data_IF_885776666925
#
_entry.id   IF_885776666925
#
_cell.length_a   1.000
_cell.length_b   1.000
_cell.length_c   1.000
_cell.angle_alpha   90.00
_cell.angle_beta   90.00
_cell.angle_gamma   90.00
#
_symmetry.space_group_name_H-M   'P 1'
#
loop_
_entity.id
_entity.type
_entity.pdbx_description
1 polymer ?
#
# COMPACT_ATOMS: atom_id res chain seq x y z
N UNK A 1 20.78 -4.56 -8.50
CA UNK A 1 19.73 -4.10 -7.53
C UNK A 1 19.25 -4.82 -6.48
N UNK A 2 18.88 -4.28 -5.33
CA UNK A 2 18.39 -5.00 -4.21
C UNK A 2 16.66 -5.90 -4.74
N UNK A 3 16.37 -6.91 -3.82
CA UNK A 3 15.30 -7.49 -4.52
C UNK A 3 14.00 -7.18 -3.88
N UNK A 4 14.25 -5.96 -2.60
CA UNK A 4 13.28 -5.04 -2.02
C UNK A 4 12.88 -3.52 -3.19
N UNK A 5 13.94 -3.10 -4.01
CA UNK A 5 14.08 -2.45 -4.72
C UNK A 5 13.32 -2.82 -5.78
N UNK A 6 13.61 -3.89 -6.30
CA UNK A 6 12.85 -4.18 -7.50
C UNK A 6 11.04 -4.39 -7.04
N UNK A 7 10.64 -5.05 -6.70
CA UNK A 7 9.36 -5.09 -5.69
C UNK A 7 8.63 -3.39 -5.44
N UNK A 8 9.07 -2.88 -4.74
CA UNK A 8 9.17 -1.40 -4.62
C UNK A 8 9.13 -0.33 -5.70
N UNK A 9 10.01 -0.58 -6.97
CA UNK A 9 10.24 -0.47 -8.02
C UNK A 9 8.39 -0.75 -9.25
N UNK A 10 7.93 -2.16 -9.25
CA UNK A 10 6.91 -2.65 -9.84
C UNK A 10 5.82 -1.76 -9.35
N UNK A 11 5.61 -1.98 -7.47
CA UNK A 11 4.86 -0.84 -6.94
C UNK A 11 4.43 0.11 -7.44
N UNK A 12 5.31 0.87 -7.92
CA UNK A 12 5.58 2.77 -8.38
C UNK A 12 4.89 2.49 -9.58
N UNK A 13 5.84 1.43 -10.20
CA UNK A 13 5.15 1.75 -11.87
C UNK A 13 3.75 1.62 -12.03
N UNK A 14 3.04 0.62 -11.28
CA UNK A 14 1.59 0.28 -10.78
C UNK A 14 0.69 1.66 -10.77
N UNK A 15 1.47 2.19 -9.61
CA UNK A 15 0.99 3.65 -9.31
C UNK A 15 0.94 4.31 -10.11
N UNK A 16 2.06 4.60 -10.92
CA UNK A 16 1.87 5.53 -12.17
C UNK A 16 1.07 5.27 -13.10
N UNK A 17 0.71 3.73 -13.32
CA UNK A 17 -0.14 3.67 -14.77
C UNK A 17 -1.79 3.92 -14.47
N UNK A 18 -1.78 4.14 -12.79
CA UNK A 18 -3.08 4.63 -12.57
C UNK A 18 -3.23 5.82 -12.33
N UNK A 19 -2.24 6.52 -12.38
CA UNK A 19 -2.65 8.29 -12.26
C UNK A 19 -3.81 8.92 -13.67
N UNK A 20 -4.97 10.15 -12.99
CA UNK A 20 -5.54 10.33 -13.91
C UNK A 20 -7.33 9.21 -13.82
N UNK A 21 -6.83 7.95 -13.26
CA UNK A 21 -8.02 7.30 -12.88
C UNK A 21 -8.35 7.28 -11.85
N UNK A 22 -8.29 7.74 -10.83
CA UNK A 22 -8.76 7.29 -9.25
C UNK A 22 -9.29 8.41 -8.78
N UNK A 23 -9.62 9.56 -9.51
CA UNK A 23 -10.31 10.57 -8.94
C UNK A 23 -9.58 11.89 -7.98
N UNK A 24 -10.33 11.48 -6.74
CA UNK A 24 -9.67 12.41 -5.85
C UNK A 24 -8.67 11.80 -4.83
N UNK A 25 -8.75 10.23 -5.30
CA UNK A 25 -7.77 9.46 -4.46
C UNK A 25 -6.56 9.06 -4.88
N UNK A 26 -5.63 8.82 -4.27
CA UNK A 26 -4.37 9.00 -4.59
C UNK A 26 -4.10 7.45 -5.41
N UNK A 27 -3.14 7.34 -6.51
CA UNK A 27 -2.53 5.84 -7.66
C UNK A 27 -1.96 5.01 -6.57
N UNK A 28 -2.16 3.99 -5.69
CA UNK A 28 -1.20 3.09 -5.22
C UNK A 28 -1.12 2.31 -5.81
N UNK A 29 0.56 1.35 -5.51
CA UNK A 29 0.30 0.42 -6.23
C UNK A 29 0.97 -0.59 -4.69
N UNK A 30 0.40 -1.72 -5.04
CA UNK A 30 0.84 -3.17 -3.94
C UNK A 30 1.47 -4.01 -4.95
N UNK A 31 1.86 -4.65 -4.39
CA UNK A 31 3.06 -6.14 -4.21
C UNK A 31 3.11 -7.33 -3.37
N UNK A 32 2.49 -8.36 -3.19
CA UNK A 32 2.62 -9.33 -2.39
C UNK A 32 2.95 -9.98 -2.64
N UNK A 33 4.22 -10.76 -1.67
CA UNK A 33 4.56 -12.07 -1.89
C UNK A 33 4.50 -12.57 -0.82
N UNK A 34 4.73 -14.11 -1.06
CA UNK A 34 4.60 -14.94 0.15
C UNK A 34 6.20 -15.10 0.92
N UNK A 35 5.57 -16.22 2.02
CA UNK A 35 7.02 -16.20 2.92
C UNK A 35 8.40 -16.56 2.26
N UNK A 36 8.11 -17.32 0.83
CA UNK A 36 9.28 -17.66 0.26
C UNK A 36 9.75 -16.78 -0.41
N UNK A 37 9.69 -15.47 -0.48
CA UNK A 37 9.81 -14.39 -1.61
C UNK A 37 9.00 -14.77 -2.63
N UNK A 38 8.26 -15.37 -3.30
CA UNK A 38 7.64 -15.81 -4.15
C UNK A 38 6.44 -14.56 -4.47
N UNK A 39 6.24 -14.14 -5.73
CA UNK A 39 5.36 -13.23 -6.12
C UNK A 39 3.72 -13.99 -6.17
N UNK A 40 2.88 -13.12 -5.29
CA UNK A 40 1.29 -13.91 -5.36
C UNK A 40 0.70 -13.13 -6.26
N UNK A 41 0.47 -12.05 -5.72
CA UNK A 41 -0.19 -10.97 -6.40
C UNK A 41 0.24 -9.38 -6.72
N UNK A 42 -0.40 -8.51 -7.74
CA UNK A 42 0.50 -7.23 -7.67
C UNK A 42 -1.10 -6.78 -8.02
N UNK A 43 -1.58 -5.19 -7.37
CA UNK A 43 -2.45 -4.26 -8.14
C UNK A 43 -2.11 -2.85 -7.74
N UNK A 44 -2.77 -2.02 -8.66
CA UNK A 44 -2.96 -0.31 -8.26
C UNK A 44 -4.94 -0.48 -7.36
N UNK A 45 -4.57 0.92 -6.85
CA UNK A 45 -5.90 1.51 -6.60
C UNK A 45 -6.79 1.32 -7.98
N UNK A 46 -8.15 0.89 -7.99
CA UNK A 46 -9.20 0.84 -9.07
C UNK A 46 -9.48 2.21 -9.94
N UNK A 47 -10.38 1.91 -10.69
CA UNK A 47 -10.60 3.23 -11.67
C UNK A 47 -11.86 3.72 -10.59
N UNK A 48 -11.63 4.70 -10.32
CA UNK A 48 -13.00 5.67 -9.46
C UNK A 48 -12.06 6.11 -8.01
N UNK A 49 -10.99 5.51 -7.52
CA UNK A 49 -10.23 5.05 -6.72
C UNK A 49 -10.61 3.90 -5.26
N UNK A 50 -11.30 3.12 -6.34
CA UNK A 50 -11.83 2.15 -5.30
C UNK A 50 -11.50 0.90 -6.25
N UNK A 51 -11.37 -0.78 -5.64
CA UNK A 51 -11.03 -0.85 -4.72
C UNK A 51 -9.64 -0.14 -4.43
N UNK A 52 -9.10 -0.21 -3.08
CA UNK A 52 -7.53 0.70 -2.82
C UNK A 52 -6.87 -0.77 -2.95
N UNK A 53 -5.34 -0.29 -3.64
CA UNK A 53 -4.03 -1.36 -4.25
C UNK A 53 -4.32 -2.81 -3.14
N UNK A 54 -4.19 -2.52 -1.92
CA UNK A 54 -3.73 -3.68 -0.54
C UNK A 54 -5.51 -4.85 -0.77
N UNK A 55 -5.96 -3.78 -1.24
CA UNK A 55 -7.39 -4.32 -0.62
C UNK A 55 -7.42 -5.36 -2.37
N UNK A 56 -7.60 -4.87 -3.37
CA UNK A 56 -7.20 -5.53 -4.65
C UNK A 56 -6.12 -7.17 -4.94
N UNK A 57 -4.87 -6.66 -4.24
CA UNK A 57 -3.86 -7.20 -4.13
C UNK A 57 -4.31 -8.27 -4.03
N UNK A 58 -4.90 -8.54 -2.30
CA UNK A 58 -5.11 -9.39 -1.42
C UNK A 58 -6.50 -10.21 -1.86
N UNK A 59 -7.13 -9.52 -2.33
CA UNK A 59 -8.82 -10.27 -2.95
C UNK A 59 -8.27 -11.01 -4.25
N UNK A 60 -6.57 -11.31 -4.84
CA UNK A 60 -6.57 -11.79 -5.98
C UNK A 60 -5.84 -13.42 -5.74
N UNK A 61 -4.88 -13.09 -4.10
CA UNK A 61 -4.30 -14.00 -3.76
C UNK A 61 -5.35 -15.34 -2.89
N UNK A 62 -5.23 -16.48 -2.82
CA UNK A 62 -5.75 -17.90 -2.18
C UNK A 62 -5.75 -17.08 -0.59
N UNK A 63 -6.78 -17.55 0.25
CA UNK A 63 -7.07 -17.12 1.56
C UNK A 63 -5.85 -18.18 1.88
N UNK A 64 -5.31 -17.20 3.05
CA UNK A 64 -3.50 -17.80 3.79
C UNK A 64 -2.53 -17.82 3.17
N UNK A 65 -2.61 -18.04 1.55
CA UNK A 65 -1.68 -17.86 0.99
C UNK A 65 -0.44 -16.92 1.39
N UNK A 66 -0.57 -15.65 1.36
CA UNK A 66 -0.09 -14.13 1.76
C UNK A 66 0.74 -14.30 3.42
N UNK A 67 -0.22 -15.56 4.11
CA UNK A 67 0.47 -15.49 5.65
C UNK A 67 2.03 -15.60 5.71
N UNK A 68 2.48 -14.86 6.45
CA UNK A 68 4.11 -15.14 6.75
C UNK A 68 4.68 -14.45 5.62
N UNK A 69 3.89 -13.85 4.46
CA UNK A 69 4.57 -12.82 3.94
C UNK A 69 4.55 -11.84 3.68
N UNK A 70 5.27 -10.52 2.51
CA UNK A 70 5.97 -9.22 2.88
C UNK A 70 5.13 -8.75 1.46
N UNK A 71 4.06 -7.85 2.03
CA UNK A 71 3.85 -6.69 1.16
C UNK A 71 4.68 -5.20 1.07
N UNK A 72 4.75 -4.87 -0.32
CA UNK A 72 5.12 -3.69 -1.08
C UNK A 72 4.18 -2.43 -1.09
N UNK A 73 4.13 -1.33 -0.43
CA UNK A 73 2.97 -0.18 -0.62
C UNK A 73 3.64 0.81 -1.14
N UNK A 74 3.08 1.65 -1.95
CA UNK A 74 3.87 2.83 -2.49
C UNK A 74 3.43 4.27 -1.54
N UNK A 75 2.21 3.70 -0.41
CA UNK A 75 1.68 4.83 0.10
C UNK A 75 1.61 4.46 1.74
N UNK A 76 1.47 4.77 2.94
CA UNK A 76 1.29 3.86 3.66
C UNK A 76 -0.24 3.74 3.86
N UNK A 77 -0.19 2.30 4.48
CA UNK A 77 -1.88 1.64 4.45
C UNK A 77 -2.95 2.36 5.08
N UNK A 78 -4.04 2.63 4.74
CA UNK A 78 -5.26 3.66 5.33
C UNK A 78 -5.32 2.98 6.73
N UNK A 79 -5.42 4.09 8.11
CA UNK A 79 -5.99 3.39 9.18
C UNK A 79 -7.43 3.54 9.23
N UNK A 80 -7.91 4.26 8.77
CA UNK A 80 -9.52 4.54 8.63
C UNK A 80 -9.71 4.56 7.75
N UNK A 81 -11.03 4.25 7.08
CA UNK A 81 -11.85 4.79 5.51
C UNK A 81 -13.25 5.69 6.25
N UNK A 82 -13.32 6.31 5.14
CA UNK A 82 -14.62 7.22 4.61
C UNK A 82 -16.12 6.28 4.51
N UNK A 83 -15.58 4.87 4.53
CA UNK A 83 -16.72 3.69 4.18
C UNK A 83 -16.52 2.63 5.19
N UNK A 84 -17.81 2.26 5.54
CA UNK A 84 -17.28 0.81 6.47
C UNK A 84 -16.81 -0.57 6.28
N UNK A 85 -15.97 -0.24 5.16
CA UNK A 85 -14.90 -1.38 4.57
C UNK A 85 -13.83 -1.62 5.61
N UNK A 86 -13.38 -1.99 6.33
CA UNK A 86 -12.00 -2.56 6.68
C UNK A 86 -11.07 -1.60 5.92
N UNK A 87 -10.21 -1.34 6.93
CA UNK A 87 -9.18 -0.53 6.79
C UNK A 87 -7.70 -1.69 5.92
N UNK A 88 -7.14 -0.76 5.03
CA UNK A 88 -5.67 -1.83 4.10
C UNK A 88 -4.89 -2.16 5.34
N UNK A 89 -4.49 -1.14 6.22
CA UNK A 89 -4.00 -2.12 7.48
C UNK A 89 -4.31 -2.97 8.47
N UNK A 90 -5.70 -3.39 8.54
CA UNK A 90 -6.40 -4.39 9.03
C UNK A 90 -6.47 -5.62 8.07
N UNK A 91 -6.48 -5.32 6.73
CA UNK A 91 -7.05 -6.13 5.89
C UNK A 91 -5.22 -6.71 5.90
N UNK A 92 -4.53 -6.42 6.13
CA UNK A 92 -2.85 -6.72 6.39
C UNK A 92 -2.51 -7.63 7.32
N UNK A 93 -3.01 -7.13 8.36
CA UNK A 93 -3.18 -8.21 9.50
C UNK A 93 -4.29 -9.38 9.44
N UNK A 94 -4.98 -9.36 8.89
CA UNK A 94 -6.08 -10.07 8.70
C UNK A 94 -5.56 -11.68 8.05
N UNK A 95 -4.84 -10.72 6.90
CA UNK A 95 -4.32 -11.59 5.80
C UNK A 95 -2.82 -12.58 6.20
N UNK A 96 -2.43 -11.99 7.87
CA UNK A 96 -1.30 -12.54 7.65
C UNK A 96 0.29 -12.32 7.62
N UNK A 97 -0.02 -11.02 7.13
CA UNK A 97 1.49 -10.71 6.14
C UNK A 97 2.31 -10.74 7.23
N UNK A 98 3.40 -10.69 7.40
CA UNK A 98 4.73 -10.50 8.31
C UNK A 98 5.52 -9.04 8.52
N UNK A 99 5.52 -8.39 7.07
CA UNK A 99 6.24 -7.74 6.63
C UNK A 99 5.35 -6.60 5.65
N UNK A 100 5.47 -5.67 5.99
CA UNK A 100 4.93 -4.18 5.59
C UNK A 100 6.12 -3.41 4.94
N UNK A 101 6.79 -3.31 3.81
CA UNK A 101 7.38 -2.05 3.32
C UNK A 101 7.10 -1.25 2.43
N UNK A 102 7.08 0.07 2.93
CA UNK A 102 6.28 1.59 2.75
C UNK A 102 7.67 2.38 1.96
N UNK A 103 6.80 2.62 0.96
CA UNK A 103 7.44 3.97 -0.02
C UNK A 103 7.76 5.29 0.96
N UNK A 104 6.24 5.79 0.72
CA UNK A 104 6.39 7.25 1.62
C UNK A 104 5.07 7.08 2.57
N UNK A 105 5.07 7.84 4.02
CA UNK A 105 3.96 7.54 4.71
C UNK A 105 2.83 8.60 4.30
N UNK A 106 1.25 8.86 4.86
CA UNK A 106 0.35 9.13 4.19
C UNK A 106 -0.22 10.80 5.25
N UNK A 107 0.24 11.81 4.83
CA UNK A 107 0.24 13.02 5.54
C UNK A 107 -1.38 12.86 6.34
N UNK A 108 -2.11 12.45 5.05
CA UNK A 108 -3.50 12.53 5.69
C UNK A 108 -4.28 12.12 6.76
N UNK A 109 -4.47 13.25 7.73
CA UNK A 109 -4.93 13.04 9.06
C UNK A 109 -6.10 11.41 9.38
N UNK A 110 -6.70 11.29 8.11
CA UNK A 110 -7.89 10.43 8.32
C UNK A 110 -7.17 8.84 7.83
N UNK A 111 -5.98 8.94 7.34
CA UNK A 111 -5.29 8.41 6.15
C UNK A 111 -3.71 7.47 7.21
N UNK A 112 -3.55 8.21 7.81
CA UNK A 112 -2.01 8.19 8.76
C UNK A 112 -2.72 7.23 9.95
N UNK A 113 -1.54 6.25 10.36
CA UNK A 113 -1.47 6.08 11.65
C UNK A 113 -2.05 4.60 11.25
N UNK A 114 -1.73 4.03 10.10
CA UNK A 114 -1.65 2.64 9.64
C UNK A 114 -0.47 1.81 9.69
N UNK A 115 0.68 2.38 9.81
CA UNK A 115 2.23 1.98 10.20
C UNK A 115 2.47 1.90 11.75
N UNK A 116 1.33 2.68 12.79
CA UNK A 116 1.31 2.18 14.20
C UNK A 116 0.25 1.26 14.27
N UNK A 117 -0.58 0.63 13.59
CA UNK A 117 -1.61 -0.31 13.59
C UNK A 117 -0.91 -1.78 13.19
N UNK A 118 -0.40 -1.14 12.16
CA UNK A 118 0.87 -2.80 11.94
C UNK A 118 1.53 -2.86 12.63
N UNK A 119 2.48 -1.97 13.20
CA UNK A 119 3.75 -2.33 14.16
C UNK A 119 2.72 -2.89 15.99
N UNK A 120 1.47 -1.85 16.07
CA UNK A 120 0.89 -2.69 16.98
C UNK A 120 0.39 -4.03 16.85
N UNK A 121 0.55 -5.08 15.69
CA UNK A 121 -0.34 -6.16 16.08
C UNK A 121 0.92 -7.11 15.52
N UNK A 122 2.29 -6.36 15.46
CA UNK A 122 3.44 -7.21 15.69
C UNK A 122 3.87 -7.66 13.79
N UNK A 123 3.45 -6.93 13.19
CA UNK A 123 4.14 -6.89 11.71
C UNK A 123 5.66 -6.01 11.89
N UNK A 124 6.43 -6.48 11.14
CA UNK A 124 7.38 -5.77 10.71
C UNK A 124 7.31 -4.95 9.73
N UNK A 125 7.33 -3.32 10.06
CA UNK A 125 7.23 -2.47 9.14
C UNK A 125 8.79 -1.61 8.89
N UNK A 126 8.58 -1.47 7.05
CA UNK A 126 10.42 -0.76 7.09
C UNK A 126 9.41 0.18 6.42
N UNK A 127 10.04 1.34 6.05
CA UNK A 127 9.68 3.23 5.78
C UNK A 127 10.39 3.52 4.66
N UNK A 128 10.60 4.69 3.70
CA UNK A 128 11.33 5.11 2.97
C UNK A 128 11.79 4.77 2.06
N UNK A 129 11.40 3.14 1.46
CA UNK A 129 12.59 2.94 0.54
C UNK A 129 11.59 3.49 -0.86
N UNK A 130 12.59 3.66 -1.16
CA UNK A 130 12.27 4.66 -2.66
C UNK A 130 11.27 5.21 -2.48
N UNK A 131 11.52 6.39 -1.38
CA UNK A 131 10.57 7.70 -1.07
C UNK A 131 10.24 8.74 -1.92
N UNK A 132 11.45 9.22 -2.67
CA UNK A 132 11.62 10.34 -3.52
C UNK A 132 11.24 10.08 -4.56
N UNK A 133 10.80 9.12 -5.06
CA UNK A 133 10.17 8.59 -6.53
C UNK A 133 8.64 8.34 -6.09
N UNK A 134 8.57 8.26 -5.19
CA UNK A 134 6.70 7.73 -4.61
C UNK A 134 6.38 9.21 -4.45
N UNK A 135 7.24 10.67 -3.24
CA UNK A 135 6.79 11.49 -3.52
C UNK A 135 6.45 12.53 -4.78
N UNK A 136 7.23 12.20 -5.91
CA UNK A 136 6.82 12.53 -6.74
C UNK A 136 5.46 12.50 -7.37
N UNK A 137 5.16 10.88 -7.35
CA UNK A 137 3.82 10.43 -7.75
C UNK A 137 2.59 11.19 -6.89
N UNK A 138 2.83 11.33 -5.44
CA UNK A 138 1.79 11.85 -4.90
C UNK A 138 2.16 13.27 -4.50
N UNK A 139 2.81 14.32 -5.27
CA UNK A 139 2.90 15.72 -4.79
C UNK A 139 1.65 16.80 -5.01
N UNK A 140 0.97 16.31 -5.75
CA UNK A 140 -0.25 17.09 -6.18
C UNK A 140 -1.59 16.55 -4.92
N UNK A 141 -1.14 15.33 -4.69
CA UNK A 141 -2.34 14.86 -3.29
C UNK A 141 -1.99 15.54 -2.21
N UNK A 142 -0.39 15.08 -2.16
CA UNK A 142 -0.07 15.85 -0.56
C UNK A 142 -0.71 17.52 -0.76
N UNK A 143 -0.09 18.52 -1.80
CA UNK A 143 -0.74 19.75 -2.02
C UNK A 143 -1.84 19.84 -1.69
N UNK A 144 -3.06 19.05 -2.09
CA UNK A 144 -4.29 19.30 -1.88
C UNK A 144 -4.94 18.79 -0.39
N UNK A 145 -4.00 18.53 0.31
CA UNK A 145 -4.31 18.50 1.61
C UNK A 145 -4.18 19.98 2.26
N UNK A 146 -2.49 20.66 2.22
CA UNK A 146 -2.54 21.61 2.78
C UNK A 146 -3.42 22.58 1.97
N UNK A 147 -4.23 22.36 1.34
CA UNK A 147 -5.45 23.42 0.79
C UNK A 147 -6.64 23.50 1.57
N UNK A 148 -6.93 22.93 2.82
CA UNK A 148 -8.03 22.66 3.89
C UNK A 148 -7.92 22.73 5.41
#
# INVERSE_FOLDING_TARGET
MSAHRMHMSRALELARMQQGRTGKNPSVGCVILDRDARLLSEAATGDGGRPHAEQLALSRVPVGAAAGGTAYVTLEPCRERSTSEAACSQRLIEAGIAKVVIATPDPHPQGSGGIDRLKAAGIQVQIGLMQSDADTIYADFFASLASH
#
